data_IF_752212592036
#
_entry.id   IF_752212592036
#
_cell.length_a   1.000
_cell.length_b   1.000
_cell.length_c   1.000
_cell.angle_alpha   90.00
_cell.angle_beta   90.00
_cell.angle_gamma   90.00
#
_symmetry.space_group_name_H-M   'P 1'
#
loop_
_entity.id
_entity.type
_entity.pdbx_description
1 polymer ?
#
# COMPACT_ATOMS: atom_id res chain seq x y z
N UNK A 1 -11.57 -1.82 17.12
CA UNK A 1 -12.89 -1.27 16.97
C UNK A 1 -12.27 -0.41 15.62
N UNK A 2 -12.28 -0.95 14.59
CA UNK A 2 -12.10 -0.56 13.06
C UNK A 2 -12.13 0.72 12.74
N UNK A 3 -11.51 1.78 13.23
CA UNK A 3 -11.67 2.97 12.43
C UNK A 3 -11.98 3.04 10.96
N UNK A 4 -13.11 3.46 10.72
CA UNK A 4 -12.85 4.06 9.29
C UNK A 4 -12.25 4.99 8.56
N UNK A 5 -11.29 5.28 8.19
CA UNK A 5 -10.34 6.58 7.83
C UNK A 5 -10.80 6.84 6.67
N UNK A 6 -11.46 7.99 7.07
CA UNK A 6 -12.27 8.85 6.19
C UNK A 6 -10.77 9.53 5.35
N UNK A 7 -10.60 8.95 3.90
CA UNK A 7 -9.58 9.56 2.95
C UNK A 7 -9.13 8.11 3.11
N UNK A 8 -8.69 6.97 3.25
CA UNK A 8 -8.02 5.91 3.05
C UNK A 8 -7.43 5.59 1.82
N UNK A 9 -8.33 5.50 0.93
CA UNK A 9 -8.00 5.97 -0.73
C UNK A 9 -7.39 6.77 -0.97
N UNK A 10 -7.65 8.53 -0.35
CA UNK A 10 -6.54 8.85 -0.55
C UNK A 10 -5.01 8.71 -0.16
N UNK A 11 -5.32 8.36 1.13
CA UNK A 11 -3.12 8.01 1.26
C UNK A 11 -2.96 6.86 0.81
N UNK A 12 -3.89 5.89 -0.03
CA UNK A 12 -3.60 4.75 -0.77
C UNK A 12 -2.89 5.32 -1.75
N UNK A 13 -3.53 6.74 -2.77
CA UNK A 13 -3.16 6.49 -3.74
C UNK A 13 -1.86 7.69 -3.74
N UNK A 14 -1.73 8.94 -2.52
CA UNK A 14 -0.28 8.86 -2.21
C UNK A 14 0.99 8.29 -2.10
N UNK A 15 0.36 7.08 -1.36
CA UNK A 15 1.62 6.11 -1.52
C UNK A 15 2.41 5.64 -2.81
N UNK A 16 0.70 5.20 -3.18
CA UNK A 16 0.99 4.44 -5.32
C UNK A 16 1.65 6.14 -6.12
N UNK A 17 1.72 6.67 -5.56
CA UNK A 17 2.23 8.05 -6.56
C UNK A 17 3.85 7.92 -6.16
N UNK A 18 3.91 7.92 -4.71
CA UNK A 18 5.11 7.85 -4.37
C UNK A 18 5.95 6.76 -4.65
N UNK A 19 5.90 5.89 -4.97
CA UNK A 19 6.56 4.29 -5.45
C UNK A 19 6.84 4.22 -7.11
N UNK A 20 6.24 5.21 -7.23
CA UNK A 20 6.64 5.94 -8.78
C UNK A 20 8.03 6.55 -9.07
N UNK A 21 8.69 6.91 -7.86
CA UNK A 21 10.19 7.87 -7.75
C UNK A 21 10.93 6.48 -7.01
N UNK A 22 10.73 5.43 -6.34
CA UNK A 22 11.86 4.54 -5.33
C UNK A 22 12.03 3.61 -5.78
N UNK A 23 11.30 2.98 -7.13
CA UNK A 23 11.55 1.34 -7.82
C UNK A 23 11.78 0.29 -7.11
N UNK A 24 10.28 0.49 -6.26
CA UNK A 24 9.27 -0.34 -5.44
C UNK A 24 8.17 -0.95 -6.26
N UNK A 25 8.28 -1.85 -7.30
CA UNK A 25 7.54 -2.59 -8.62
C UNK A 25 6.37 -3.62 -6.91
N UNK A 26 6.75 -4.50 -6.37
CA UNK A 26 5.27 -5.09 -5.69
C UNK A 26 4.63 -4.36 -4.82
N UNK A 27 5.43 -3.06 -4.08
CA UNK A 27 4.89 -2.14 -3.39
C UNK A 27 4.02 -1.76 -4.21
N UNK A 28 4.34 -1.12 -5.60
CA UNK A 28 3.45 -0.16 -6.00
C UNK A 28 2.19 -0.92 -6.69
N UNK A 29 2.34 -2.21 -7.09
CA UNK A 29 1.05 -2.83 -7.62
C UNK A 29 0.34 -3.24 -6.25
N UNK A 30 0.73 -3.03 -5.14
CA UNK A 30 -0.09 -3.60 -4.26
C UNK A 30 -0.99 -2.78 -3.87
N UNK A 31 -0.29 -1.08 -3.76
CA UNK A 31 -0.94 -0.06 -3.81
C UNK A 31 -1.72 0.51 -5.01
N UNK A 32 -1.75 0.22 -6.14
CA UNK A 32 -2.70 0.31 -7.33
C UNK A 32 -3.77 -0.68 -6.58
N UNK A 33 -3.65 -1.94 -6.67
CA UNK A 33 -4.62 -2.87 -6.19
C UNK A 33 -5.68 -2.41 -5.48
N UNK A 34 -5.03 -2.15 -4.24
CA UNK A 34 -5.99 -1.41 -3.61
C UNK A 34 -7.29 0.35 -3.15
N UNK A 35 -6.02 0.71 -4.29
CA UNK A 35 -6.38 1.77 -4.54
C UNK A 35 -7.83 1.62 -5.90
N UNK A 36 -7.83 0.90 -6.79
CA UNK A 36 -8.38 0.41 -7.65
C UNK A 36 -9.94 -0.48 -6.89
N UNK A 37 -9.75 -1.26 -6.12
CA UNK A 37 -10.80 -1.86 -5.33
C UNK A 37 -11.65 -0.95 -4.64
N UNK A 38 -10.92 0.06 -3.79
CA UNK A 38 -11.74 0.77 -2.99
C UNK A 38 -12.36 1.73 -3.92
N UNK A 39 -11.82 2.72 -4.98
CA UNK A 39 -12.52 3.13 -6.17
C UNK A 39 -13.99 2.59 -6.49
N UNK A 40 -13.14 1.22 -6.47
CA UNK A 40 -14.28 0.90 -7.00
C UNK A 40 -15.60 0.00 -6.16
N UNK A 41 -15.78 0.67 -4.93
CA UNK A 41 -16.70 0.56 -3.98
C UNK A 41 -16.52 -0.81 -3.31
N UNK A 42 -15.76 -1.63 -3.15
CA UNK A 42 -15.31 -3.10 -2.06
C UNK A 42 -14.97 -2.05 -0.71
N UNK A 43 -15.82 -2.64 0.23
CA UNK A 43 -15.23 -2.52 1.29
C UNK A 43 -13.97 -2.72 1.76
N UNK A 44 -13.32 -2.30 2.88
CA UNK A 44 -11.78 -2.08 3.37
C UNK A 44 -11.82 -3.44 3.81
N UNK A 45 -12.65 -3.58 5.07
CA UNK A 45 -12.71 -5.17 5.43
C UNK A 45 -12.41 -6.16 4.33
N UNK A 46 -12.65 -6.27 3.37
CA UNK A 46 -12.55 -7.43 2.14
C UNK A 46 -11.26 -7.13 1.93
N UNK A 47 -10.54 -5.92 1.69
CA UNK A 47 -9.10 -5.87 1.39
C UNK A 47 -8.15 -6.08 2.41
N UNK A 48 -8.54 -6.72 3.31
CA UNK A 48 -7.78 -7.36 4.74
C UNK A 48 -6.50 -8.27 4.18
N UNK A 49 -6.75 -9.02 3.13
CA UNK A 49 -5.55 -9.46 2.72
C UNK A 49 -4.14 -9.22 2.11
N UNK A 50 -4.97 -7.94 1.38
CA UNK A 50 -4.25 -7.01 0.54
C UNK A 50 -3.58 -6.05 1.51
N UNK A 51 -4.65 -5.68 2.47
CA UNK A 51 -3.78 -4.61 3.84
C UNK A 51 -2.69 -5.52 4.05
N UNK A 52 -2.77 -6.68 4.66
CA UNK A 52 -1.76 -7.20 5.29
C UNK A 52 -0.53 -7.61 4.22
N UNK A 53 -0.46 -8.07 3.06
CA UNK A 53 0.37 -8.12 1.92
C UNK A 53 1.38 -6.49 1.99
N UNK A 54 0.71 -5.45 1.90
CA UNK A 54 0.78 -4.22 2.00
C UNK A 54 2.09 -3.89 3.01
N UNK A 55 1.72 -4.33 4.38
CA UNK A 55 2.56 -4.36 5.49
C UNK A 55 3.63 -5.05 5.18
N UNK A 56 3.47 -6.47 5.07
CA UNK A 56 4.55 -7.12 5.03
C UNK A 56 5.75 -6.48 3.93
N UNK A 57 5.41 -6.45 2.61
CA UNK A 57 6.10 -5.50 1.62
C UNK A 57 6.97 -4.25 2.05
N UNK A 58 6.14 -3.16 3.14
CA UNK A 58 7.00 -2.31 3.60
C UNK A 58 8.22 -2.63 4.57
N UNK A 59 7.69 -4.10 5.22
CA UNK A 59 8.71 -4.40 6.03
C UNK A 59 9.74 -4.68 5.19
N UNK A 60 10.11 -5.05 4.07
CA UNK A 60 11.08 -5.90 2.95
C UNK A 60 11.41 -4.85 2.34
N UNK A 61 10.92 -4.18 1.75
CA UNK A 61 11.27 -2.49 1.04
C UNK A 61 12.32 -1.81 2.87
N UNK A 62 11.71 -1.74 3.84
CA UNK A 62 12.34 -1.24 4.97
C UNK A 62 13.80 -2.02 4.96
N UNK A 63 14.13 -3.00 5.06
CA UNK A 63 14.70 -4.68 5.01
C UNK A 63 16.15 -4.00 3.39
N UNK A 64 15.82 -4.04 2.66
CA UNK A 64 16.38 -3.80 1.82
C UNK A 64 16.97 -2.15 1.04
N UNK A 65 16.02 -1.22 1.34
CA UNK A 65 16.83 0.01 1.51
C UNK A 65 17.66 -0.18 2.70
N UNK A 66 17.72 -0.22 3.79
CA UNK A 66 18.75 -0.61 4.74
C UNK A 66 20.52 -1.46 4.48
N UNK A 67 20.27 -2.16 3.23
CA UNK A 67 21.67 -2.30 2.76
C UNK A 67 21.77 -1.77 1.45
N UNK A 68 21.18 -0.85 0.73
CA UNK A 68 21.26 0.09 0.20
C UNK A 68 22.57 1.05 0.55
N UNK A 69 21.42 2.20 1.58
CA UNK A 69 21.95 3.03 2.50
C UNK A 69 22.98 2.69 3.34
N UNK A 70 23.32 1.17 3.78
CA UNK A 70 24.40 1.12 5.08
C UNK A 70 25.58 0.95 3.91
#
# INVERSE_FOLDING_TARGET
MGENPNGLVDLVHKLHGSCGYSGVPRMKNLCQLIEQQLRSGVHEEELEPEFLELLDEMDNVAREAKKILG
#
